data_IF_121459610253
#
_entry.id   IF_121459610253
#
_cell.length_a   1.000
_cell.length_b   1.000
_cell.length_c   1.000
_cell.angle_alpha   90.00
_cell.angle_beta   90.00
_cell.angle_gamma   90.00
#
_symmetry.space_group_name_H-M   'P 1'
#
loop_
_entity.id
_entity.type
_entity.pdbx_description
1 polymer ?
#
# COMPACT_ATOMS: atom_id res chain seq x y z
N UNK A 1 1.08 19.97 -22.88
CA UNK A 1 1.50 20.80 -21.70
C UNK A 1 2.66 20.91 -22.25
N UNK A 2 3.77 21.89 -21.47
CA UNK A 2 5.14 22.54 -21.57
C UNK A 2 5.80 22.33 -20.52
N UNK A 3 7.17 22.01 -20.31
CA UNK A 3 7.70 21.85 -19.71
C UNK A 3 9.54 22.58 -19.82
N UNK A 4 9.92 23.71 -19.44
CA UNK A 4 11.25 24.11 -19.89
C UNK A 4 11.28 24.05 -21.48
N UNK A 5 10.29 24.77 -22.26
CA UNK A 5 10.15 24.91 -23.20
C UNK A 5 10.09 23.50 -24.28
N UNK A 6 9.70 22.27 -23.75
CA UNK A 6 9.65 21.25 -24.57
C UNK A 6 7.89 20.89 -24.00
N UNK A 7 7.39 20.52 -25.44
CA UNK A 7 6.32 19.68 -24.95
C UNK A 7 6.11 18.19 -24.09
N UNK A 8 5.65 18.41 -23.32
CA UNK A 8 5.28 16.66 -22.46
C UNK A 8 3.77 16.49 -23.03
N UNK A 9 4.50 14.89 -23.64
CA UNK A 9 2.60 14.45 -24.00
C UNK A 9 1.91 13.69 -23.21
N UNK A 10 0.96 13.66 -23.44
CA UNK A 10 0.04 12.60 -22.40
C UNK A 10 0.63 11.10 -22.58
N UNK A 11 1.11 10.84 -23.91
CA UNK A 11 2.00 9.45 -23.82
C UNK A 11 3.08 8.95 -22.89
N UNK A 12 3.84 9.90 -22.84
CA UNK A 12 4.47 10.06 -22.13
C UNK A 12 4.48 9.67 -20.48
N UNK A 13 3.34 10.54 -20.26
CA UNK A 13 3.15 10.79 -18.58
C UNK A 13 2.16 9.30 -18.71
N UNK A 14 1.69 8.60 -19.44
CA UNK A 14 1.16 7.44 -19.49
C UNK A 14 2.23 6.26 -19.31
N UNK A 15 2.97 6.35 -20.21
CA UNK A 15 4.12 5.43 -20.52
C UNK A 15 5.09 5.77 -18.80
N UNK A 16 5.24 6.83 -18.30
CA UNK A 16 5.68 6.73 -17.15
C UNK A 16 4.76 6.29 -15.82
N UNK A 17 3.59 6.25 -15.81
CA UNK A 17 2.75 5.73 -14.94
C UNK A 17 3.00 3.83 -15.29
N UNK A 18 2.81 3.33 -16.02
CA UNK A 18 2.84 2.06 -16.91
C UNK A 18 4.23 1.59 -16.22
N UNK A 19 5.46 2.12 -16.43
CA UNK A 19 6.65 2.07 -15.92
C UNK A 19 6.74 1.51 -14.39
N UNK A 20 6.49 2.58 -13.86
CA UNK A 20 6.18 3.15 -12.48
C UNK A 20 5.61 1.92 -11.77
N UNK A 21 4.39 1.45 -12.39
CA UNK A 21 3.33 0.27 -12.08
C UNK A 21 4.10 -0.57 -11.85
N UNK A 22 4.67 -1.30 -13.08
CA UNK A 22 5.26 -2.08 -13.48
C UNK A 22 7.07 -2.53 -12.45
N UNK A 23 7.40 -1.41 -12.17
CA UNK A 23 8.58 -1.48 -11.22
C UNK A 23 8.42 -1.97 -9.63
N UNK A 24 7.15 -1.32 -9.81
CA UNK A 24 6.55 -1.41 -7.87
C UNK A 24 6.24 -3.12 -8.32
N UNK A 25 5.60 -3.65 -9.15
CA UNK A 25 4.96 -5.01 -8.92
C UNK A 25 6.24 -5.41 -8.93
N UNK A 26 7.39 -5.71 -9.90
CA UNK A 26 8.85 -6.37 -10.01
C UNK A 26 9.36 -6.34 -8.68
N UNK A 27 9.66 -5.12 -7.98
CA UNK A 27 9.73 -4.93 -6.63
C UNK A 27 9.22 -5.53 -5.59
N UNK A 28 7.58 -5.71 -5.50
CA UNK A 28 7.08 -6.31 -4.46
C UNK A 28 7.56 -7.83 -4.70
N UNK A 29 7.22 -8.55 -6.04
CA UNK A 29 7.39 -10.05 -6.21
C UNK A 29 9.06 -10.29 -5.80
N UNK A 30 9.90 -9.65 -6.87
CA UNK A 30 11.11 -10.04 -7.10
C UNK A 30 11.95 -9.70 -5.92
N UNK A 31 11.32 -8.92 -4.37
CA UNK A 31 12.23 -8.80 -3.30
C UNK A 31 11.67 -8.63 -2.16
N UNK A 32 10.66 -8.40 -1.86
CA UNK A 32 9.53 -8.05 -0.80
C UNK A 32 9.09 -8.95 -0.56
N UNK A 33 7.99 -9.68 -1.26
CA UNK A 33 7.65 -11.34 -0.67
C UNK A 33 8.35 -12.41 -1.05
N UNK A 34 8.66 -13.71 -0.16
CA UNK A 34 9.41 -14.19 0.08
C UNK A 34 9.61 -15.35 -0.93
N UNK A 35 8.05 -15.67 -0.56
CA UNK A 35 7.55 -16.58 -2.08
C UNK A 35 8.33 -17.12 -2.95
N UNK A 36 8.60 -18.52 -3.31
CA UNK A 36 8.87 -18.73 -4.17
C UNK A 36 8.85 -20.17 -5.39
N UNK A 37 8.46 -20.30 -6.55
CA UNK A 37 8.52 -21.29 -7.39
C UNK A 37 6.73 -20.82 -7.89
N UNK A 38 5.91 -21.95 -8.04
CA UNK A 38 5.11 -21.79 -9.88
C UNK A 38 3.97 -20.92 -9.20
N UNK A 39 3.91 -20.44 -7.96
CA UNK A 39 2.62 -19.35 -7.68
C UNK A 39 3.45 -18.25 -6.86
N UNK A 40 4.28 -17.37 -7.26
CA UNK A 40 5.28 -16.55 -7.04
C UNK A 40 4.65 -15.09 -6.75
N UNK A 41 3.39 -14.92 -7.73
CA UNK A 41 2.51 -13.82 -8.13
C UNK A 41 1.28 -14.69 -7.92
N UNK A 42 0.22 -13.39 -7.07
CA UNK A 42 -1.47 -13.73 -6.76
C UNK A 42 -1.83 -12.75 -6.29
N UNK A 43 -3.35 -12.76 -6.62
CA UNK A 43 -4.21 -11.46 -6.46
C UNK A 43 -4.76 -12.13 -5.29
N UNK A 44 -5.30 -10.69 -4.34
CA UNK A 44 -6.27 -10.99 -3.36
C UNK A 44 -7.54 -10.88 -4.07
N UNK A 45 -8.56 -11.67 -3.75
CA UNK A 45 -10.22 -11.89 -4.31
C UNK A 45 -10.90 -10.03 -3.74
N UNK A 46 -10.67 -9.24 -4.06
CA UNK A 46 -10.86 -7.57 -3.36
C UNK A 46 -12.73 -7.58 -3.29
N UNK A 47 -12.87 -8.37 -4.31
CA UNK A 47 -14.49 -8.25 -4.43
C UNK A 47 -15.22 -8.87 -3.35
N UNK A 48 -14.48 -9.72 -2.68
CA UNK A 48 -15.12 -10.61 -1.72
C UNK A 48 -14.97 -9.90 0.09
N UNK A 49 -13.77 -8.85 -0.42
CA UNK A 49 -13.85 -8.15 0.98
C UNK A 49 -14.59 -7.14 1.47
N UNK A 50 -15.96 -7.80 2.45
CA UNK A 50 -16.51 -7.17 3.48
C UNK A 50 -15.84 -5.90 3.98
N UNK A 51 -16.00 -4.60 3.73
CA UNK A 51 -15.59 -3.44 4.91
C UNK A 51 -17.04 -1.94 4.77
N UNK A 52 -17.38 -2.37 6.13
CA UNK A 52 -18.32 -1.11 6.47
C UNK A 52 -17.53 0.50 6.60
N UNK A 53 -18.02 1.23 6.27
CA UNK A 53 -17.90 2.35 6.13
C UNK A 53 -17.89 3.16 7.14
N UNK A 54 -19.16 2.91 8.09
CA UNK A 54 -19.95 3.38 9.28
C UNK A 54 -19.34 2.59 10.10
N UNK A 55 -18.09 2.13 10.15
CA UNK A 55 -18.16 0.97 11.23
C UNK A 55 -16.69 2.33 12.20
N UNK A 56 -17.21 2.53 13.61
CA UNK A 56 -15.98 3.79 14.27
C UNK A 56 -15.20 3.13 15.78
N UNK A 57 -15.45 1.44 15.40
CA UNK A 57 -14.76 0.78 16.58
C UNK A 57 -13.23 1.05 16.74
N UNK A 58 -12.55 1.60 17.59
CA UNK A 58 -11.07 1.39 17.99
C UNK A 58 -10.34 -0.08 17.05
N UNK A 59 -9.62 0.14 16.46
CA UNK A 59 -8.81 -1.46 16.42
C UNK A 59 -9.55 -1.62 15.55
N UNK A 60 -10.34 -1.62 14.45
CA UNK A 60 -10.84 -1.95 13.79
C UNK A 60 -10.75 -1.61 12.02
N UNK A 61 -10.50 -2.73 11.08
CA UNK A 61 -10.10 -2.35 9.65
C UNK A 61 -11.39 -3.87 8.71
N UNK A 62 -11.14 -3.83 7.34
CA UNK A 62 -11.28 -4.15 6.77
C UNK A 62 -10.55 -5.97 6.76
N UNK A 63 -9.46 -5.50 7.60
CA UNK A 63 -8.55 -6.96 7.52
C UNK A 63 -8.93 -7.98 9.07
N UNK A 64 -9.36 -7.23 9.71
CA UNK A 64 -9.82 -7.97 10.47
C UNK A 64 -11.82 -9.12 10.89
N UNK A 65 -12.04 -8.60 9.85
CA UNK A 65 -13.23 -9.30 9.06
C UNK A 65 -13.00 -10.18 8.02
N UNK A 66 -12.33 -10.29 7.45
CA UNK A 66 -12.09 -10.58 6.13
C UNK A 66 -10.79 -11.79 6.27
N UNK A 67 -10.20 -12.37 7.87
CA UNK A 67 -9.08 -13.50 8.05
C UNK A 67 -8.13 -13.14 7.34
N UNK A 68 -7.55 -11.84 7.14
CA UNK A 68 -6.37 -11.22 6.28
C UNK A 68 -5.62 -11.06 7.10
N UNK A 69 -5.61 -10.76 8.63
CA UNK A 69 -4.55 -10.61 9.95
C UNK A 69 -3.42 -11.48 9.89
N UNK A 70 -2.55 -11.32 10.67
CA UNK A 70 -1.65 -12.66 10.63
C UNK A 70 -0.61 -12.92 9.82
N UNK A 71 -0.74 -12.57 8.09
CA UNK A 71 0.14 -12.60 7.36
C UNK A 71 1.42 -12.69 7.23
N UNK A 72 2.19 -11.88 8.20
CA UNK A 72 3.44 -11.98 8.78
C UNK A 72 4.23 -13.27 9.28
N UNK A 73 3.39 -13.94 9.60
CA UNK A 73 3.62 -16.11 9.84
C UNK A 73 3.78 -16.22 8.69
N UNK A 74 3.10 -16.39 7.39
CA UNK A 74 3.50 -16.70 6.36
C UNK A 74 4.47 -16.39 5.50
N UNK A 75 4.77 -14.88 5.61
CA UNK A 75 6.07 -14.40 4.80
C UNK A 75 6.93 -14.79 5.87
N UNK A 76 6.83 -14.88 6.91
CA UNK A 76 8.27 -15.28 7.52
C UNK A 76 8.64 -16.84 7.41
N UNK A 77 7.77 -17.66 7.14
CA UNK A 77 7.71 -19.42 6.53
C UNK A 77 8.13 -19.52 5.55
N UNK A 78 7.72 -18.72 4.17
CA UNK A 78 8.55 -18.15 2.75
C UNK A 78 10.34 -18.06 3.27
N UNK A 79 10.21 -16.24 4.20
CA UNK A 79 11.52 -16.44 4.56
C UNK A 79 12.39 -17.78 4.47
N UNK A 80 11.69 -18.65 5.23
CA UNK A 80 12.72 -19.71 6.05
C UNK A 80 12.78 -20.43 4.93
N UNK A 81 11.77 -20.78 3.92
CA UNK A 81 11.92 -21.57 3.20
C UNK A 81 12.51 -20.98 1.78
N UNK A 82 13.09 -19.97 1.90
CA UNK A 82 13.22 -19.23 0.20
C UNK A 82 15.07 -19.17 0.03
N UNK A 83 15.48 -18.81 -0.45
CA UNK A 83 16.55 -18.95 -1.18
C UNK A 83 17.34 -17.71 -0.47
N UNK A 84 16.67 -16.89 -0.41
CA UNK A 84 16.98 -15.98 0.16
C UNK A 84 17.12 -15.67 2.29
N UNK A 85 16.58 -16.76 3.07
CA UNK A 85 17.22 -16.98 3.88
C UNK A 85 18.45 -16.34 4.50
N UNK A 86 19.58 -16.77 3.69
CA UNK A 86 20.99 -16.17 4.26
C UNK A 86 21.47 -14.86 4.23
N UNK A 87 20.52 -14.22 3.25
CA UNK A 87 20.71 -13.00 3.34
C UNK A 87 20.61 -11.76 4.62
N UNK A 88 18.91 -12.41 5.39
CA UNK A 88 18.55 -12.35 6.45
C UNK A 88 18.89 -12.78 7.82
N UNK A 89 19.51 -14.32 7.65
CA UNK A 89 19.37 -14.75 8.82
C UNK A 89 21.52 -15.65 8.53
N UNK A 90 21.81 -15.66 9.47
CA UNK A 90 23.40 -16.49 9.89
C UNK A 90 23.08 -17.96 9.99
N UNK A 91 23.76 -18.74 10.20
CA UNK A 91 23.80 -19.95 10.22
C UNK A 91 22.95 -20.77 11.55
N UNK A 92 23.53 -19.97 12.61
CA UNK A 92 22.43 -20.22 14.00
C UNK A 92 21.21 -19.70 14.13
N UNK A 93 20.58 -18.86 12.97
CA UNK A 93 19.22 -18.65 12.57
C UNK A 93 19.03 -17.00 13.58
N UNK A 94 20.33 -16.55 13.77
CA UNK A 94 20.18 -14.93 13.94
C UNK A 94 19.92 -13.75 12.81
N UNK A 95 18.95 -12.74 12.95
CA UNK A 95 19.18 -11.72 12.23
C UNK A 95 20.40 -11.37 12.00
N UNK A 96 21.02 -11.21 10.46
CA UNK A 96 21.55 -10.20 10.22
C UNK A 96 21.20 -8.86 9.76
N UNK A 97 21.46 -7.71 10.38
CA UNK A 97 21.24 -6.73 10.39
C UNK A 97 21.30 -5.98 8.88
N UNK A 98 22.53 -6.12 8.85
CA UNK A 98 23.12 -5.54 7.12
C UNK A 98 21.54 -6.00 6.38
N UNK A 99 21.79 -7.36 6.60
CA UNK A 99 19.97 -7.92 4.80
C UNK A 99 18.63 -7.18 5.94
N UNK A 100 18.82 -6.79 6.99
CA UNK A 100 17.14 -6.24 7.39
C UNK A 100 17.09 -4.72 7.01
N UNK A 101 18.18 -4.39 7.28
CA UNK A 101 18.73 -2.54 6.72
C UNK A 101 18.71 -2.57 5.47
N UNK A 102 19.09 -3.66 4.49
CA UNK A 102 18.43 -3.52 3.24
C UNK A 102 17.31 -3.81 2.93
N UNK A 103 16.94 -4.91 3.54
CA UNK A 103 15.24 -5.16 3.19
C UNK A 103 14.14 -4.15 3.52
N UNK A 104 14.70 -3.18 4.48
CA UNK A 104 13.74 -2.20 5.17
C UNK A 104 13.72 -0.67 3.84
N UNK A 105 15.12 -0.79 3.08
CA UNK A 105 15.40 -0.04 2.18
C UNK A 105 14.49 -0.05 1.03
N UNK A 106 14.27 -1.11 1.04
CA UNK A 106 13.43 -1.44 -0.22
C UNK A 106 12.22 -1.61 0.01
N UNK A 107 11.15 -2.01 1.19
CA UNK A 107 10.23 -1.63 1.75
C UNK A 107 9.82 -0.16 1.31
N UNK A 108 10.75 0.69 1.91
CA UNK A 108 10.34 2.58 2.22
C UNK A 108 10.77 2.87 0.51
N UNK A 109 11.74 2.14 -0.67
CA UNK A 109 11.55 2.41 -2.20
C UNK A 109 9.92 2.13 -2.78
N UNK A 110 9.03 0.95 -2.06
CA UNK A 110 8.20 0.49 -2.53
C UNK A 110 6.69 1.26 -1.89
N UNK A 111 6.95 1.99 -0.67
CA UNK A 111 6.29 2.71 -0.02
C UNK A 111 6.34 4.25 -0.69
N UNK A 112 6.95 4.54 -1.16
CA UNK A 112 7.48 5.54 -2.59
C UNK A 112 6.92 5.87 -3.89
N UNK A 113 6.46 4.00 -4.33
CA UNK A 113 6.06 3.71 -5.54
C UNK A 113 4.29 3.72 -5.24
N UNK A 114 3.82 3.66 -4.19
CA UNK A 114 2.57 3.71 -3.40
C UNK A 114 2.16 4.95 -3.42
N UNK A 115 2.85 5.67 -2.45
CA UNK A 115 2.64 6.93 -2.92
C UNK A 115 2.35 7.95 -4.00
N UNK A 116 3.35 7.80 -5.02
CA UNK A 116 3.24 8.33 -6.13
C UNK A 116 2.27 7.79 -6.76
N UNK A 117 1.90 6.18 -7.03
CA UNK A 117 1.25 5.94 -8.08
C UNK A 117 -0.27 6.41 -7.35
N UNK A 118 -0.88 5.99 -6.45
CA UNK A 118 -2.10 6.34 -5.59
C UNK A 118 -2.47 8.24 -5.81
N UNK A 119 -1.07 9.02 -5.71
CA UNK A 119 -1.47 10.50 -5.85
C UNK A 119 -1.78 10.50 -7.57
N UNK A 120 -0.72 9.49 -7.85
CA UNK A 120 -1.04 10.63 -10.21
C UNK A 120 -2.47 9.75 -10.11
N UNK A 121 -2.68 8.03 -9.79
CA UNK A 121 -4.00 7.57 -10.12
C UNK A 121 -5.08 7.49 -9.82
N UNK A 122 -5.25 8.24 -8.13
CA UNK A 122 -6.25 7.94 -7.92
C UNK A 122 -7.17 9.19 -7.95
N UNK A 123 -7.49 9.89 -9.14
CA UNK A 123 -8.08 10.68 -9.80
C UNK A 123 -7.48 11.95 -9.48
N UNK A 124 -8.12 13.13 -8.81
CA UNK A 124 -7.32 14.15 -8.29
C UNK A 124 -5.89 14.06 -7.61
N UNK A 125 -5.36 15.00 -7.67
CA UNK A 125 -3.58 14.80 -6.78
C UNK A 125 -4.16 15.33 -5.27
N UNK A 126 -4.19 14.17 -4.45
CA UNK A 126 -4.28 14.98 -3.15
C UNK A 126 -2.91 15.76 -2.10
N UNK A 127 -3.41 16.54 -1.74
CA UNK A 127 -2.52 17.80 -1.00
C UNK A 127 -1.29 17.17 -0.39
N UNK A 128 0.31 17.23 -0.17
CA UNK A 128 1.00 16.55 0.51
C UNK A 128 0.92 16.44 1.69
N UNK A 129 0.08 17.02 2.59
CA UNK A 129 -0.24 16.69 4.20
C UNK A 129 -1.69 15.69 4.38
N UNK A 130 -2.39 15.45 3.32
CA UNK A 130 -3.59 14.66 3.13
C UNK A 130 -3.25 13.31 2.80
N UNK A 131 -2.09 12.90 2.21
CA UNK A 131 -1.74 11.38 1.31
C UNK A 131 -1.24 10.77 2.57
N UNK A 132 0.46 11.63 3.55
CA UNK A 132 0.60 11.27 4.52
C UNK A 132 0.00 10.52 5.63
N UNK A 133 -1.22 11.47 5.86
CA UNK A 133 -2.55 11.54 7.03
C UNK A 133 -2.99 9.93 6.47
N UNK A 134 -2.66 8.95 5.81
CA UNK A 134 -3.52 7.86 5.77
C UNK A 134 -3.66 6.63 6.96
N UNK A 135 -4.67 6.27 7.09
CA UNK A 135 -4.82 5.28 8.17
C UNK A 135 -5.45 4.45 8.05
N UNK A 136 -5.35 3.17 8.07
CA UNK A 136 -5.82 1.60 8.02
C UNK A 136 -6.51 1.31 9.14
N UNK A 137 -6.14 1.83 10.01
CA UNK A 137 -7.33 1.45 11.31
C UNK A 137 -7.93 2.47 12.32
N UNK A 138 -8.95 1.63 12.62
CA UNK A 138 -9.20 3.34 13.57
C UNK A 138 -9.04 3.60 14.71
N UNK A 139 -8.79 4.70 15.08
CA UNK A 139 -7.62 5.35 16.34
C UNK A 139 -8.97 5.87 16.95
N UNK A 140 -8.48 6.42 17.99
CA UNK A 140 -9.19 6.74 19.19
C UNK A 140 -10.23 8.32 18.87
N UNK A 141 -9.39 9.28 18.18
CA UNK A 141 -9.75 10.35 17.91
C UNK A 141 -10.02 10.63 16.54
N UNK A 142 -9.54 10.11 15.27
CA UNK A 142 -10.07 9.24 13.90
C UNK A 142 -10.07 8.43 13.96
N UNK A 143 -10.98 7.81 13.11
CA UNK A 143 -10.89 7.25 12.03
C UNK A 143 -10.17 6.73 11.01
N UNK A 144 -10.39 5.76 10.97
CA UNK A 144 -9.32 5.24 9.39
C UNK A 144 -9.87 5.69 7.64
N UNK A 145 -9.04 5.85 7.20
CA UNK A 145 -9.54 6.55 5.59
C UNK A 145 -8.79 5.48 4.48
N UNK A 146 -8.91 4.18 5.15
CA UNK A 146 -8.40 3.29 3.76
C UNK A 146 -9.43 2.49 3.59
N UNK A 147 -10.69 2.02 2.46
CA UNK A 147 -11.49 1.20 2.55
C UNK A 147 -11.15 0.60 1.42
N UNK A 148 -12.45 -0.67 1.34
CA UNK A 148 -12.74 -1.62 -0.05
C UNK A 148 -13.99 -1.52 -0.37
N UNK A 149 -14.35 -0.64 -1.50
CA UNK A 149 -15.63 -0.54 -1.54
C UNK A 149 -15.59 -1.55 -3.29
N UNK A 150 -16.54 -2.21 -3.30
CA UNK A 150 -16.75 -3.67 -4.77
C UNK A 150 -15.80 -3.62 -4.83
N UNK A 151 -14.93 -4.03 -4.31
CA UNK A 151 -13.52 -5.16 -5.04
C UNK A 151 -12.55 -3.57 -4.80
N UNK A 152 -12.62 -2.45 -4.73
CA UNK A 152 -11.61 -1.17 -5.68
C UNK A 152 -11.28 -0.50 -4.10
N UNK A 153 -9.96 -0.53 -3.70
CA UNK A 153 -9.41 0.27 -2.26
C UNK A 153 -9.36 1.32 -2.67
N UNK A 154 -10.37 2.57 -1.31
CA UNK A 154 -11.19 3.89 -1.83
C UNK A 154 -9.56 4.45 -0.39
N UNK A 155 -9.43 5.91 -0.87
CA UNK A 155 -8.60 6.44 0.29
C UNK A 155 -9.82 7.63 0.46
N UNK A 156 -10.03 8.05 1.37
CA UNK A 156 -10.98 9.13 1.75
C UNK A 156 -10.49 9.79 2.33
N UNK A 157 -10.05 11.12 2.14
CA UNK A 157 -9.42 12.22 2.98
C UNK A 157 -10.37 13.18 2.58
N UNK A 158 -9.90 13.88 4.13
CA UNK A 158 -10.96 15.12 4.63
C UNK A 158 -10.53 16.17 4.20
N UNK A 159 -10.68 17.53 3.55
CA UNK A 159 -10.53 18.70 3.35
C UNK A 159 -10.98 19.52 4.57
N UNK A 160 -9.63 19.61 5.10
CA UNK A 160 -10.31 20.75 6.47
C UNK A 160 -10.47 22.16 6.22
N UNK A 161 -9.85 22.86 4.91
CA UNK A 161 -10.05 24.09 4.75
C UNK A 161 -11.51 24.71 4.40
N UNK A 162 -12.32 23.64 4.16
CA UNK A 162 -13.79 23.86 4.16
C UNK A 162 -14.73 24.35 5.52
N UNK A 163 -14.02 23.90 6.43
CA UNK A 163 -14.58 24.42 7.74
C UNK A 163 -14.86 25.57 7.79
N UNK A 164 -14.09 26.70 7.04
CA UNK A 164 -14.49 28.34 6.69
C UNK A 164 -15.37 28.65 5.73
N UNK A 165 -16.19 27.22 5.24
CA UNK A 165 -17.67 27.71 4.22
C UNK A 165 -18.70 26.66 4.47
N UNK A 166 -18.44 25.37 5.50
CA UNK A 166 -19.42 24.93 5.31
C UNK A 166 -19.50 24.44 6.69
N UNK A 167 -20.44 23.90 7.52
CA UNK A 167 -20.54 23.01 8.64
C UNK A 167 -19.63 22.09 8.89
N UNK A 168 -19.54 20.85 7.45
CA UNK A 168 -18.68 20.06 8.03
C UNK A 168 -17.87 20.10 7.06
N UNK A 169 -16.43 18.80 7.29
CA UNK A 169 -15.40 18.76 6.15
C UNK A 169 -15.80 17.77 5.26
N UNK A 170 -15.72 18.91 3.76
CA UNK A 170 -15.58 17.95 2.34
C UNK A 170 -14.92 16.60 2.64
N UNK A 171 -15.47 15.08 2.36
CA UNK A 171 -15.04 14.30 2.48
C UNK A 171 -14.77 13.67 0.75
N UNK A 172 -13.42 13.49 0.44
CA UNK A 172 -13.28 13.21 -0.62
C UNK A 172 -12.88 11.52 -1.38
N UNK A 173 -13.53 11.05 -1.83
CA UNK A 173 -13.05 9.69 -1.82
C UNK A 173 -12.50 9.45 -3.25
N UNK A 174 -11.01 8.45 -2.79
CA UNK A 174 -10.16 8.35 -4.29
C UNK A 174 -10.29 6.68 -4.45
N UNK A 175 -10.58 6.54 -5.82
CA UNK A 175 -10.63 5.09 -6.00
C UNK A 175 -9.30 5.04 -6.91
N UNK A 176 -8.23 4.07 -6.68
CA UNK A 176 -7.38 3.40 -7.25
C UNK A 176 -7.34 2.25 -7.97
N UNK A 177 -6.87 2.74 -8.99
CA UNK A 177 -7.06 1.34 -10.16
C UNK A 177 -6.82 0.17 -9.63
N UNK A 178 -6.90 -1.41 -10.23
CA UNK A 178 -7.14 -2.22 -9.67
C UNK A 178 -5.48 -3.02 -9.21
N UNK A 179 -4.66 -2.74 -10.24
CA UNK A 179 -3.58 -3.08 -10.14
C UNK A 179 -2.68 -2.41 -9.22
N UNK A 180 -2.93 -0.96 -8.41
CA UNK A 180 -2.61 -0.26 -7.87
C UNK A 180 -2.88 -0.73 -6.27
N UNK A 181 -4.00 -0.81 -6.44
CA UNK A 181 -5.18 -1.76 -5.19
C UNK A 181 -4.62 -2.58 -4.48
N UNK A 182 -3.99 -3.53 -5.91
CA UNK A 182 -3.54 -4.82 -4.88
C UNK A 182 -2.23 -4.92 -4.77
N UNK A 183 -1.41 -3.40 -4.93
CA UNK A 183 -0.22 -3.32 -4.92
C UNK A 183 -0.32 -2.99 -2.82
N UNK A 184 -1.56 -2.12 -3.15
CA UNK A 184 -1.04 -1.06 -1.65
C UNK A 184 -2.14 -2.98 -0.58
N UNK A 185 -3.12 -3.67 -1.03
CA UNK A 185 -3.43 -4.24 -0.03
C UNK A 185 -2.63 -5.32 0.17
N UNK A 186 -1.95 -5.90 -0.75
CA UNK A 186 -0.15 -6.97 -0.70
C UNK A 186 0.17 -5.92 0.33
N UNK A 187 0.98 -5.36 0.56
CA UNK A 187 1.61 -4.54 1.65
C UNK A 187 1.44 -4.07 2.83
N UNK A 188 -0.19 -3.87 2.92
CA UNK A 188 -1.10 -3.38 4.07
C UNK A 188 -0.40 -4.81 4.63
N UNK A 189 -0.89 -6.00 4.06
CA UNK A 189 -1.51 -7.19 4.79
C UNK A 189 -0.27 -8.10 5.09
N UNK A 190 0.87 -8.27 3.91
CA UNK A 190 2.15 -9.08 4.04
C UNK A 190 3.30 -8.61 4.69
N UNK A 191 3.31 -6.93 4.29
CA UNK A 191 4.64 -6.76 4.61
C UNK A 191 4.69 -5.65 5.83
N UNK A 192 4.05 -4.72 5.53
CA UNK A 192 3.31 -3.40 6.65
C UNK A 192 3.73 -4.03 8.03
N UNK A 193 3.02 -4.86 8.91
CA UNK A 193 3.22 -5.98 9.92
C UNK A 193 4.59 -6.50 10.14
N UNK A 194 5.25 -6.97 9.42
CA UNK A 194 6.98 -7.17 9.71
C UNK A 194 7.79 -5.32 9.61
N UNK A 195 7.30 -4.39 9.49
CA UNK A 195 7.95 -3.05 9.97
C UNK A 195 7.25 -2.30 10.98
N UNK A 196 6.31 -2.33 11.05
CA UNK A 196 5.53 -2.05 12.06
C UNK A 196 5.73 -2.51 13.74
N UNK A 197 6.95 -1.96 14.46
CA UNK A 197 6.67 -2.00 15.61
C UNK A 197 7.51 -0.50 16.52
#
# INVERSE_FOLDING_TARGET
>A
MYFMGKPILMEDLRTMVAKMTADAEDLLWGQLMFKEGNDERFVIPLAGIEDDLTQTRRGQSFIHRNGLAGKEVEMLEDLIASSRKTDLLDQTGEWKWAGIRKYLKLVKRFEEFLLLLAHITGGQPSRGEEITGLRLINGINRDRNIFIIDGEVVLVTQYHKSLAHFDSPKVIPRFLPGRIGQLFVMYIIYIRPLTDR
#
